data_IF_514094139975
#
_entry.id   IF_514094139975
#
_cell.length_a   1.000
_cell.length_b   1.000
_cell.length_c   1.000
_cell.angle_alpha   90.00
_cell.angle_beta   90.00
_cell.angle_gamma   90.00
#
_symmetry.space_group_name_H-M   'P 1'
#
loop_
_entity.id
_entity.type
_entity.pdbx_description
1 polymer ?
#
# COMPACT_ATOMS: atom_id res chain seq x y z
N UNK A 1 13.81 -17.01 -11.25
CA UNK A 1 14.56 -18.28 -10.54
C UNK A 1 13.29 -18.78 -10.09
N UNK A 2 13.17 -19.91 -9.69
CA UNK A 2 12.39 -21.04 -9.15
C UNK A 2 12.07 -20.71 -7.63
N UNK A 3 10.87 -20.04 -7.19
CA UNK A 3 10.33 -19.65 -5.63
C UNK A 3 10.36 -21.20 -5.29
N UNK A 4 11.01 -21.08 -4.18
CA UNK A 4 10.69 -22.49 -3.56
C UNK A 4 9.52 -22.13 -2.25
N UNK A 5 8.57 -22.81 -2.24
CA UNK A 5 7.29 -22.54 -1.33
C UNK A 5 7.47 -22.99 -0.27
N UNK A 6 7.27 -22.50 0.78
CA UNK A 6 6.67 -22.89 2.26
C UNK A 6 5.36 -23.54 2.98
N UNK A 7 5.45 -25.22 3.00
CA UNK A 7 3.96 -25.54 3.03
C UNK A 7 3.86 -24.99 4.64
N UNK A 8 2.31 -24.66 4.71
CA UNK A 8 1.54 -24.19 5.82
C UNK A 8 0.37 -23.67 5.76
N UNK A 9 -0.61 -22.77 6.53
CA UNK A 9 -1.96 -22.50 6.27
C UNK A 9 -1.66 -21.03 5.37
N UNK A 10 -0.61 -20.32 5.08
CA UNK A 10 -0.74 -19.25 4.64
C UNK A 10 -0.76 -19.83 3.10
N UNK A 11 0.51 -20.87 2.42
CA UNK A 11 0.49 -21.07 1.22
C UNK A 11 -0.83 -22.31 0.90
N UNK A 12 -1.34 -22.37 1.77
CA UNK A 12 -2.86 -23.30 1.78
C UNK A 12 -3.95 -22.21 1.14
N UNK A 13 -3.94 -21.73 2.16
CA UNK A 13 -4.64 -20.05 1.78
C UNK A 13 -4.66 -19.27 0.11
N UNK A 14 -3.59 -18.93 0.17
CA UNK A 14 -3.26 -18.36 -0.97
C UNK A 14 -3.47 -19.59 -2.19
N UNK A 15 -3.39 -20.66 -2.39
CA UNK A 15 -3.66 -21.69 -3.39
C UNK A 15 -5.60 -22.13 -3.18
N UNK A 16 -6.14 -22.09 -2.50
CA UNK A 16 -7.07 -22.83 -2.05
C UNK A 16 -8.13 -21.84 -2.27
N UNK A 17 -8.10 -20.70 -2.12
CA UNK A 17 -8.98 -19.44 -1.93
C UNK A 17 -8.69 -18.64 -2.89
N UNK A 18 -9.93 -17.54 -3.44
CA UNK A 18 -9.73 -16.22 -4.01
C UNK A 18 -8.54 -15.25 -3.20
N UNK A 19 -8.19 -15.57 -1.92
CA UNK A 19 -6.96 -14.19 -1.17
C UNK A 19 -6.31 -14.32 -1.83
N UNK A 20 -5.57 -13.12 -2.08
CA UNK A 20 -4.34 -12.91 -2.51
C UNK A 20 -3.29 -12.59 -0.84
N UNK A 21 -2.41 -13.23 -0.49
CA UNK A 21 -1.68 -12.33 0.56
C UNK A 21 -0.84 -11.59 0.16
N UNK A 22 -0.56 -10.32 0.86
CA UNK A 22 0.38 -9.51 0.74
C UNK A 22 0.95 -9.06 2.07
N UNK A 23 2.09 -9.03 2.06
CA UNK A 23 3.41 -8.61 3.07
C UNK A 23 3.37 -6.84 3.50
N UNK A 24 2.91 -6.66 4.87
CA UNK A 24 2.71 -5.36 5.31
C UNK A 24 4.19 -4.99 6.17
N UNK A 25 5.28 -5.21 5.10
CA UNK A 25 6.77 -4.87 4.73
C UNK A 25 7.33 -4.87 3.28
N UNK A 26 7.80 -3.93 2.99
CA UNK A 26 9.00 -3.43 2.18
C UNK A 26 10.63 -4.07 2.50
N UNK A 27 10.79 -4.39 3.80
CA UNK A 27 11.91 -5.47 4.14
C UNK A 27 12.21 -6.67 2.95
N UNK A 28 13.40 -6.43 2.16
CA UNK A 28 13.43 -7.32 1.54
C UNK A 28 13.41 -9.05 2.20
N UNK A 29 14.20 -9.25 3.14
CA UNK A 29 13.96 -10.42 3.99
C UNK A 29 12.37 -10.76 4.42
N UNK A 30 11.88 -10.27 4.81
CA UNK A 30 10.63 -10.39 4.95
C UNK A 30 9.54 -10.55 3.63
N UNK A 31 9.76 -10.14 2.62
CA UNK A 31 9.19 -10.20 1.60
C UNK A 31 9.45 -11.02 0.69
N UNK A 32 10.76 -11.55 0.77
CA UNK A 32 11.04 -12.87 0.13
C UNK A 32 10.13 -14.39 0.66
N UNK A 33 10.28 -14.11 2.14
CA UNK A 33 9.82 -14.97 3.11
C UNK A 33 8.34 -15.13 3.31
N UNK A 34 7.60 -14.35 2.74
CA UNK A 34 6.78 -13.83 2.57
C UNK A 34 5.77 -14.23 0.91
N UNK A 35 6.71 -13.96 -0.25
CA UNK A 35 6.77 -14.86 -1.40
C UNK A 35 6.58 -16.29 -1.02
N UNK A 36 7.38 -16.98 -0.76
CA UNK A 36 7.90 -18.50 0.20
C UNK A 36 6.39 -18.73 0.68
N UNK A 37 5.84 -18.02 1.25
CA UNK A 37 4.18 -18.08 1.68
C UNK A 37 3.47 -17.99 0.99
N UNK A 38 3.53 -17.76 -0.33
CA UNK A 38 2.50 -17.58 -1.37
C UNK A 38 1.88 -16.07 -1.66
N UNK A 39 2.92 -14.91 -0.89
CA UNK A 39 2.85 -13.54 -1.02
C UNK A 39 3.08 -13.73 -2.54
N UNK A 40 2.13 -12.60 -2.90
CA UNK A 40 2.10 -11.61 -4.10
C UNK A 40 1.63 -10.25 -4.41
N UNK A 41 2.37 -9.74 -2.93
CA UNK A 41 2.36 -8.15 -2.80
C UNK A 41 2.72 -7.41 -1.63
N UNK A 42 3.07 -6.52 -1.62
CA UNK A 42 4.00 -5.45 -0.35
C UNK A 42 3.70 -4.41 -0.20
N UNK A 43 3.40 -3.66 0.88
CA UNK A 43 3.38 -2.30 0.94
C UNK A 43 4.54 -1.66 1.85
N UNK A 44 4.51 -0.15 1.80
CA UNK A 44 5.64 0.34 2.32
C UNK A 44 5.18 1.84 2.28
N UNK A 45 4.92 1.81 3.59
CA UNK A 45 4.22 3.52 4.50
C UNK A 45 5.36 4.08 4.78
N UNK A 46 5.53 4.95 5.56
CA UNK A 46 6.44 5.95 5.96
C UNK A 46 7.51 5.36 7.62
N UNK A 47 5.98 4.75 8.23
CA UNK A 47 6.72 3.86 9.46
C UNK A 47 7.61 2.70 9.31
N UNK A 48 6.89 2.06 8.06
CA UNK A 48 7.15 0.30 7.40
C UNK A 48 9.18 0.89 7.20
N UNK A 49 8.63 2.05 6.23
CA UNK A 49 10.16 2.35 5.58
C UNK A 49 11.39 2.98 6.54
N UNK A 50 10.84 3.28 7.59
CA UNK A 50 11.45 4.49 8.73
C UNK A 50 12.16 3.13 9.70
N UNK A 51 10.83 2.10 9.80
CA UNK A 51 11.21 0.84 10.22
C UNK A 51 12.30 -0.27 9.66
N UNK A 52 12.53 -0.10 8.30
CA UNK A 52 13.09 -1.10 7.67
C UNK A 52 14.59 -0.30 7.54
N UNK A 53 14.63 0.93 7.38
CA UNK A 53 16.23 2.08 7.61
C UNK A 53 16.89 1.42 8.88
N UNK A 54 15.74 1.52 9.92
CA UNK A 54 16.41 1.29 11.09
C UNK A 54 17.16 0.16 11.71
N UNK A 55 16.31 -1.38 10.85
CA UNK A 55 16.88 -2.22 11.47
C UNK A 55 17.99 -2.75 9.92
N UNK A 56 18.24 -1.98 9.54
CA UNK A 56 19.30 -2.32 8.60
C UNK A 56 20.25 -1.39 8.49
N UNK A 57 21.02 -0.60 9.47
CA UNK A 57 21.70 0.55 9.49
C UNK A 57 23.21 0.45 8.58
N UNK A 58 23.34 -0.71 8.70
CA UNK A 58 24.40 -1.25 7.75
C UNK A 58 24.35 -0.67 6.51
N UNK A 59 23.04 -0.88 6.09
CA UNK A 59 23.10 -1.02 4.67
C UNK A 59 22.60 0.57 4.04
N UNK A 60 21.70 1.00 5.00
CA UNK A 60 20.63 2.18 4.96
C UNK A 60 21.91 3.55 4.81
N UNK A 61 22.78 3.68 6.34
CA UNK A 61 23.57 4.47 6.67
C UNK A 61 24.56 5.09 5.00
N UNK A 62 25.22 4.33 4.68
CA UNK A 62 26.14 4.94 4.05
C UNK A 62 25.38 5.29 2.77
N UNK A 63 24.12 4.76 2.37
CA UNK A 63 23.12 5.36 0.72
C UNK A 63 22.71 6.08 1.54
N UNK A 64 22.72 6.26 2.82
CA UNK A 64 21.86 7.44 2.95
C UNK A 64 22.93 9.08 2.78
N UNK A 65 23.89 8.45 3.30
CA UNK A 65 25.51 9.50 3.23
C UNK A 65 25.47 10.01 1.80
N UNK A 66 25.50 8.64 0.98
CA UNK A 66 26.16 8.61 -0.26
C UNK A 66 24.42 9.91 -1.31
N UNK A 67 23.55 9.62 -0.53
CA UNK A 67 22.26 10.63 -1.33
C UNK A 67 22.65 11.96 -0.83
N UNK A 68 23.17 12.25 0.34
CA UNK A 68 23.23 13.91 0.57
C UNK A 68 24.67 13.94 -0.22
N UNK A 69 25.53 13.44 -0.08
CA UNK A 69 26.72 13.78 -0.45
C UNK A 69 26.60 14.38 -2.62
N UNK A 70 25.86 13.49 -3.33
CA UNK A 70 24.86 13.50 -4.20
C UNK A 70 24.26 14.45 -4.78
N UNK A 71 23.51 15.11 -3.32
CA UNK A 71 22.66 16.38 -3.68
C UNK A 71 22.55 17.58 -2.44
N UNK A 72 23.83 18.42 -2.06
CA UNK A 72 24.39 18.95 -1.53
C UNK A 72 23.34 20.05 -1.06
N UNK A 73 22.36 20.34 -1.72
CA UNK A 73 21.41 21.16 -1.50
C UNK A 73 19.94 20.72 -0.79
N UNK A 74 19.95 19.59 -0.78
CA UNK A 74 18.70 18.92 -0.21
C UNK A 74 18.60 18.63 1.04
N UNK A 75 17.52 18.91 1.69
CA UNK A 75 17.18 18.83 3.13
C UNK A 75 16.87 18.07 3.62
N UNK A 76 16.91 17.24 5.08
CA UNK A 76 16.37 15.76 5.57
C UNK A 76 15.27 15.03 4.77
N UNK A 77 14.19 15.69 4.63
CA UNK A 77 13.01 15.25 3.94
C UNK A 77 13.07 14.63 2.39
N UNK A 78 14.10 15.37 1.58
CA UNK A 78 14.04 15.32 0.14
C UNK A 78 15.31 13.39 0.61
N UNK A 79 16.46 13.68 1.08
CA UNK A 79 17.09 12.81 1.24
C UNK A 79 16.28 11.14 1.95
N UNK A 80 15.18 11.58 2.77
CA UNK A 80 14.70 10.09 3.17
C UNK A 80 13.82 9.76 2.02
N UNK A 81 13.07 10.86 1.26
CA UNK A 81 12.22 10.03 0.70
C UNK A 81 12.67 9.17 -0.75
N UNK A 82 14.73 10.09 -1.19
CA UNK A 82 15.33 9.54 -2.04
C UNK A 82 15.53 8.15 -1.29
N UNK A 83 15.38 7.82 -0.34
CA UNK A 83 15.90 6.22 0.27
C UNK A 83 14.46 5.67 0.10
N UNK A 84 13.43 6.18 0.12
CA UNK A 84 12.26 5.75 0.38
C UNK A 84 12.16 4.68 -1.21
N UNK A 85 12.24 5.86 -2.29
CA UNK A 85 12.04 5.89 -4.03
C UNK A 85 12.74 4.39 -4.20
N UNK A 86 13.96 4.74 -3.71
CA UNK A 86 15.18 2.94 -3.47
C UNK A 86 14.73 2.05 -3.00
N UNK A 87 14.42 2.41 -1.70
CA UNK A 87 14.35 0.79 -1.17
C UNK A 87 12.45 0.22 -1.92
N UNK A 88 11.71 1.14 -2.36
CA UNK A 88 10.64 0.39 -2.94
C UNK A 88 11.19 0.17 -4.46
N UNK A 89 11.96 0.68 -5.27
CA UNK A 89 12.01 -0.16 -6.70
C UNK A 89 12.97 -1.70 -6.52
N UNK A 90 13.57 -1.34 -5.41
CA UNK A 90 14.43 -3.02 -4.85
C UNK A 90 13.31 -3.83 -4.32
N UNK A 91 11.92 -3.29 -3.64
CA UNK A 91 10.60 -4.26 -3.59
C UNK A 91 10.51 -4.92 -4.18
N UNK A 92 9.90 -3.78 -5.60
CA UNK A 92 9.40 -4.11 -6.70
C UNK A 92 10.16 -4.99 -7.47
N UNK A 93 11.36 -4.91 -7.35
CA UNK A 93 11.82 -6.15 -8.39
C UNK A 93 11.43 -7.65 -7.99
N UNK A 94 11.66 -7.80 -6.94
CA UNK A 94 11.18 -9.10 -5.99
C UNK A 94 9.64 -9.52 -6.76
N UNK A 95 8.87 -8.47 -6.57
CA UNK A 95 7.94 -8.85 -7.20
C UNK A 95 7.05 -8.73 -8.44
N UNK A 96 8.43 -8.42 -9.38
CA UNK A 96 8.04 -8.20 -10.92
C UNK A 96 7.66 -9.64 -11.76
N UNK A 97 8.46 -11.04 -11.76
CA UNK A 97 8.05 -12.32 -12.15
C UNK A 97 6.70 -12.60 -11.68
N UNK A 98 5.85 -12.36 -10.44
CA UNK A 98 4.36 -12.38 -10.10
C UNK A 98 3.88 -11.10 -10.92
N UNK A 99 4.41 -10.49 -10.87
CA UNK A 99 3.55 -9.18 -12.01
C UNK A 99 2.95 -9.69 -13.07
N UNK A 100 4.06 -10.26 -14.01
CA UNK A 100 4.17 -10.94 -15.32
C UNK A 100 3.26 -11.61 -15.46
N UNK A 101 3.37 -12.89 -14.12
CA UNK A 101 2.43 -14.14 -14.43
C UNK A 101 1.19 -13.76 -14.35
N UNK A 102 0.71 -12.63 -13.30
CA UNK A 102 -1.09 -12.03 -13.10
C UNK A 102 -1.45 -11.07 -14.21
N UNK A 103 -0.79 -10.78 -15.42
CA UNK A 103 -0.42 -9.76 -16.23
C UNK A 103 -0.97 -8.49 -15.45
N UNK A 104 -0.27 -7.92 -14.90
CA UNK A 104 -0.49 -6.49 -13.80
C UNK A 104 -1.50 -6.98 -12.47
N UNK A 105 -2.35 -7.92 -12.26
CA UNK A 105 -3.47 -7.65 -11.16
C UNK A 105 -2.82 -8.06 -9.87
N UNK A 106 -1.58 -8.95 -9.52
CA UNK A 106 -1.02 -9.14 -8.79
C UNK A 106 0.44 -8.44 -8.58
N UNK A 107 1.44 -9.06 -7.88
CA UNK A 107 2.81 -8.69 -8.04
C UNK A 107 3.47 -7.26 -7.78
N UNK A 108 2.42 -6.78 -6.88
CA UNK A 108 2.65 -5.19 -6.75
C UNK A 108 3.10 -4.89 -5.22
N UNK A 109 3.71 -3.67 -5.56
CA UNK A 109 4.45 -3.18 -4.22
C UNK A 109 3.73 -2.10 -4.01
N UNK A 110 3.08 -1.73 -3.06
CA UNK A 110 2.44 -0.24 -2.54
C UNK A 110 2.98 0.80 -1.73
N UNK A 111 3.32 1.85 -2.03
CA UNK A 111 3.86 2.77 -1.63
C UNK A 111 3.61 4.36 -1.72
N UNK A 112 3.16 4.59 -0.41
CA UNK A 112 2.20 5.91 -0.05
C UNK A 112 3.15 6.87 0.02
N UNK A 113 2.19 7.74 -0.80
CA UNK A 113 2.39 9.32 -0.82
C UNK A 113 2.85 10.32 0.66
N UNK A 114 3.01 11.05 0.26
CA UNK A 114 3.41 11.70 1.52
C UNK A 114 2.37 12.68 2.13
N UNK A 115 2.53 12.11 3.61
CA UNK A 115 1.07 12.16 4.41
C UNK A 115 0.89 14.25 4.57
N UNK A 116 2.09 15.03 4.60
CA UNK A 116 1.76 16.09 4.83
C UNK A 116 1.10 16.95 3.76
N UNK A 117 0.96 16.13 2.31
CA UNK A 117 0.62 16.41 1.37
C UNK A 117 -1.18 15.84 1.54
N UNK A 118 -1.83 15.77 2.95
CA UNK A 118 -3.38 15.66 2.70
C UNK A 118 -4.15 16.34 2.70
N UNK A 119 -4.19 17.77 2.37
CA UNK A 119 -4.89 19.22 2.04
C UNK A 119 -4.51 19.29 0.65
N UNK A 120 -3.78 19.13 -0.05
CA UNK A 120 -3.61 19.01 -1.72
C UNK A 120 -3.72 17.81 -2.88
N UNK A 121 -5.14 17.77 -3.08
CA UNK A 121 -5.30 17.03 -4.21
C UNK A 121 -4.51 16.51 -5.37
N UNK A 122 -3.96 18.10 -5.53
CA UNK A 122 -3.07 17.86 -6.89
C UNK A 122 -2.07 17.58 -6.04
N UNK A 123 -1.37 17.93 -4.90
CA UNK A 123 0.34 17.03 -4.71
C UNK A 123 0.46 16.09 -4.82
N UNK A 124 -0.68 15.46 -3.81
CA UNK A 124 -1.49 13.64 -3.96
C UNK A 124 -0.65 13.27 -5.36
N UNK A 125 -1.98 13.67 -6.28
CA UNK A 125 -2.18 13.06 -7.45
C UNK A 125 -0.57 13.02 -8.10
N UNK A 126 0.01 14.24 -8.00
CA UNK A 126 1.24 14.50 -9.01
C UNK A 126 2.21 13.33 -8.31
N UNK A 127 2.56 13.82 -6.69
CA UNK A 127 3.42 12.14 -6.37
C UNK A 127 2.81 11.13 -6.76
N UNK A 128 1.89 10.51 -6.77
CA UNK A 128 1.35 9.59 -7.27
C UNK A 128 1.92 8.95 -8.81
N UNK A 129 1.78 9.86 -9.03
CA UNK A 129 2.13 9.92 -10.83
C UNK A 129 3.72 9.28 -10.87
N UNK A 130 4.08 10.29 -10.24
CA UNK A 130 5.91 9.98 -9.98
C UNK A 130 6.36 8.72 -9.32
N UNK A 131 5.51 8.02 -8.42
CA UNK A 131 6.06 7.05 -7.63
C UNK A 131 5.36 5.93 -8.66
N UNK A 132 4.27 5.90 -9.34
CA UNK A 132 3.76 4.97 -10.25
C UNK A 132 5.35 4.70 -11.18
N UNK A 133 5.41 6.04 -11.59
CA UNK A 133 7.14 5.94 -13.02
C UNK A 133 8.34 5.10 -11.85
N UNK A 134 8.49 4.89 -10.76
CA UNK A 134 9.51 4.09 -10.17
C UNK A 134 9.81 3.05 -10.74
N UNK A 135 8.92 1.75 -11.10
CA UNK A 135 8.43 0.46 -11.50
C UNK A 135 7.31 0.12 -12.09
N UNK A 136 6.69 -0.60 -12.98
CA UNK A 136 5.54 -1.08 -13.63
C UNK A 136 4.20 -1.55 -12.74
N UNK A 137 5.00 -1.99 -11.52
CA UNK A 137 4.56 -2.65 -10.50
C UNK A 137 4.00 -2.54 -9.62
N UNK A 138 4.38 -0.86 -9.46
CA UNK A 138 4.16 0.30 -8.45
C UNK A 138 2.80 0.34 -7.92
N UNK A 139 2.12 0.00 -6.74
CA UNK A 139 0.64 0.63 -6.74
C UNK A 139 0.81 2.31 -5.31
N UNK A 140 0.32 3.11 -5.61
CA UNK A 140 0.67 4.30 -4.77
C UNK A 140 -1.01 5.06 -4.27
N UNK A 141 -0.43 4.79 -2.88
CA UNK A 141 -0.80 4.43 -1.65
C UNK A 141 -2.09 5.52 -0.85
N UNK A 142 -2.80 6.36 -1.61
CA UNK A 142 -3.78 7.36 -1.02
C UNK A 142 -4.67 7.35 0.39
N UNK A 143 -4.50 8.14 0.91
CA UNK A 143 -5.48 8.61 2.26
C UNK A 143 -7.18 8.51 1.80
N UNK A 144 -8.23 7.94 2.19
CA UNK A 144 -9.49 8.25 2.24
C UNK A 144 -10.30 9.30 2.89
N UNK A 145 -9.63 10.11 2.92
CA UNK A 145 -10.31 11.52 3.00
C UNK A 145 -10.90 12.04 1.88
N UNK A 146 -12.10 13.50 1.88
CA UNK A 146 -12.61 14.33 1.18
C UNK A 146 -11.40 14.35 -0.13
N UNK A 147 -10.49 15.37 0.41
CA UNK A 147 -9.27 15.70 -0.76
C UNK A 147 -8.52 14.13 -1.50
N UNK A 148 -8.17 13.00 -0.34
CA UNK A 148 -7.69 12.00 -1.18
C UNK A 148 -8.66 11.43 -2.21
N UNK A 149 -9.83 11.50 -1.58
CA UNK A 149 -10.77 10.75 -3.11
C UNK A 149 -10.50 11.77 -4.27
N UNK A 150 -10.74 13.32 -4.12
CA UNK A 150 -10.57 14.01 -5.48
C UNK A 150 -9.05 13.23 -5.73
N UNK A 151 -7.86 13.62 -5.34
CA UNK A 151 -6.85 12.98 -5.78
C UNK A 151 -6.64 11.38 -6.19
N UNK A 152 -7.48 10.77 -5.96
CA UNK A 152 -7.67 9.21 -6.02
C UNK A 152 -8.08 9.24 -7.60
N UNK A 153 -9.59 9.57 -8.29
CA UNK A 153 -9.95 10.41 -9.09
C UNK A 153 -9.08 10.29 -10.24
N UNK A 154 -8.39 11.51 -10.07
CA UNK A 154 -7.32 12.40 -10.99
C UNK A 154 -6.06 11.45 -11.28
N UNK A 155 -5.42 10.87 -9.78
CA UNK A 155 -4.42 9.28 -10.22
C UNK A 155 -4.79 9.01 -11.08
N UNK A 156 -5.83 8.27 -10.70
CA UNK A 156 -6.45 7.15 -11.68
C UNK A 156 -6.80 7.06 -13.16
N UNK A 157 -7.66 8.38 -13.62
CA UNK A 157 -7.11 9.00 -14.80
C UNK A 157 -6.18 9.03 -15.34
N UNK A 158 -4.76 9.65 -14.72
CA UNK A 158 -3.83 9.91 -15.33
C UNK A 158 -2.74 7.91 -15.48
N UNK A 159 -3.04 7.38 -15.16
CA UNK A 159 -3.64 5.81 -15.35
C UNK A 159 -2.44 5.06 -14.07
N UNK A 160 -2.52 5.36 -12.40
CA UNK A 160 -1.92 5.34 -11.53
C UNK A 160 -2.65 4.01 -10.95
N UNK A 161 -2.48 3.07 -10.98
CA UNK A 161 -2.97 1.84 -9.61
C UNK A 161 -2.70 2.48 -8.51
N UNK A 162 -4.19 2.43 -7.77
CA UNK A 162 -4.54 3.30 -6.58
C UNK A 162 -4.45 2.18 -5.18
N UNK A 163 -4.01 2.20 -4.28
CA UNK A 163 -4.48 1.26 -3.03
C UNK A 163 -4.73 2.44 -1.89
N UNK A 164 -6.00 2.69 -2.06
CA UNK A 164 -6.54 3.41 -1.26
C UNK A 164 -6.17 3.34 0.37
N UNK A 165 -5.70 4.16 1.36
CA UNK A 165 -5.74 3.50 2.90
C UNK A 165 -6.06 4.64 3.95
N UNK A 166 -6.01 3.95 5.32
CA UNK A 166 -6.79 4.92 5.76
C UNK A 166 -8.31 4.97 5.92
N UNK A 167 -9.26 4.08 5.08
CA UNK A 167 -10.48 3.54 5.20
C UNK A 167 -10.44 3.22 6.28
N UNK A 168 -11.95 3.63 6.91
CA UNK A 168 -12.41 2.44 8.65
C UNK A 168 -13.85 2.22 8.07
N UNK A 169 -14.70 2.71 6.80
CA UNK A 169 -16.22 2.49 6.84
C UNK A 169 -16.32 1.97 5.18
N UNK A 170 -17.69 1.02 5.62
CA UNK A 170 -18.19 1.07 4.15
C UNK A 170 -18.37 2.16 3.56
N UNK A 171 -19.25 3.41 3.67
CA UNK A 171 -19.11 4.37 2.87
C UNK A 171 -17.69 4.84 2.18
N UNK A 172 -16.81 4.85 3.41
CA UNK A 172 -15.48 5.68 2.47
C UNK A 172 -14.65 4.91 1.78
N UNK A 173 -14.93 2.96 1.43
CA UNK A 173 -14.88 2.33 0.38
C UNK A 173 -15.47 2.08 -0.79
N UNK A 174 -17.21 2.58 -0.28
CA UNK A 174 -17.68 2.63 -1.62
C UNK A 174 -17.27 3.73 -2.73
N UNK A 175 -17.31 5.09 -1.80
CA UNK A 175 -16.88 6.73 -2.50
C UNK A 175 -15.64 6.31 -3.15
N UNK A 176 -14.70 5.70 -2.66
CA UNK A 176 -12.92 5.59 -3.13
C UNK A 176 -13.28 4.74 -4.31
N UNK A 177 -13.91 3.38 -4.25
CA UNK A 177 -14.38 2.59 -5.71
C UNK A 177 -15.04 3.62 -6.44
N UNK A 178 -15.88 4.60 -6.37
CA UNK A 178 -16.49 4.94 -7.67
C UNK A 178 -15.69 6.19 -8.25
N UNK A 179 -14.64 6.85 -7.12
CA UNK A 179 -13.83 7.63 -7.70
C UNK A 179 -13.10 6.87 -8.31
N UNK A 180 -12.86 6.06 -8.66
CA UNK A 180 -11.58 4.53 -8.97
C UNK A 180 -12.24 4.51 -10.20
N UNK A 181 -13.52 4.34 -10.23
CA UNK A 181 -14.31 3.90 -11.31
C UNK A 181 -14.73 5.11 -12.21
N UNK A 182 -14.81 6.27 -11.62
CA UNK A 182 -14.96 7.56 -12.60
C UNK A 182 -13.76 7.74 -13.56
N UNK A 183 -12.85 7.43 -12.82
CA UNK A 183 -11.30 7.71 -13.40
C UNK A 183 -10.73 6.75 -14.38
N UNK A 184 -10.87 5.63 -14.62
CA UNK A 184 -10.63 4.53 -15.29
C UNK A 184 -11.91 4.70 -16.61
N UNK A 185 -13.37 4.58 -16.32
CA UNK A 185 -13.98 5.33 -17.08
C UNK A 185 -13.75 6.52 -18.53
N UNK A 186 -13.20 7.75 -17.66
CA UNK A 186 -12.86 8.48 -18.28
C UNK A 186 -11.46 8.16 -19.36
N UNK A 187 -10.44 7.42 -18.62
CA UNK A 187 -9.48 6.97 -19.55
C UNK A 187 -9.50 6.22 -19.99
N UNK A 188 -10.51 5.20 -20.13
CA UNK A 188 -10.71 4.31 -21.41
C UNK A 188 -11.30 5.23 -22.46
N UNK A 189 -12.68 5.98 -22.20
CA UNK A 189 -13.37 6.88 -23.40
C UNK A 189 -12.00 7.57 -24.03
N UNK A 190 -11.22 7.90 -23.59
CA UNK A 190 -10.01 8.70 -24.22
C UNK A 190 -8.85 7.51 -24.87
N UNK A 191 -9.08 6.65 -25.06
CA UNK A 191 -8.43 5.28 -25.86
C UNK A 191 -7.02 5.09 -25.23
N UNK A 192 -7.01 5.06 -23.79
CA UNK A 192 -5.88 5.16 -23.16
C UNK A 192 -6.31 3.90 -22.09
N UNK A 193 -5.04 2.99 -22.45
CA UNK A 193 -4.93 1.25 -21.51
C UNK A 193 -5.38 1.76 -20.02
N UNK A 194 -5.85 0.66 -19.84
CA UNK A 194 -6.34 0.27 -18.88
C UNK A 194 -5.88 -1.34 -18.04
N UNK A 195 -5.97 -2.12 -19.07
CA UNK A 195 -5.68 -3.54 -18.76
C UNK A 195 -5.03 -4.12 -17.61
N UNK A 196 -3.90 -3.18 -17.95
CA UNK A 196 -2.80 -4.06 -16.38
C UNK A 196 -3.12 -3.10 -14.70
N UNK A 197 -4.31 -2.53 -14.88
CA UNK A 197 -4.65 -1.57 -13.76
C UNK A 197 -5.17 -2.19 -12.89
N UNK A 198 -4.47 -2.07 -11.40
CA UNK A 198 -4.78 -3.05 -10.27
C UNK A 198 -4.81 -2.29 -9.28
N UNK A 199 -6.48 -1.58 -8.65
CA UNK A 199 -6.53 -0.54 -7.83
C UNK A 199 -7.06 -1.29 -6.83
N UNK A 200 -7.22 -0.97 -5.51
CA UNK A 200 -7.25 -1.39 -4.38
C UNK A 200 -7.66 -0.83 -3.15
N UNK A 201 -8.82 -1.30 -2.37
CA UNK A 201 -9.28 -0.16 -1.34
C UNK A 201 -8.79 -1.24 -0.11
N UNK A 202 -7.73 -1.05 0.74
CA UNK A 202 -7.35 -1.40 1.99
C UNK A 202 -8.43 -0.38 3.57
N UNK A 203 -8.98 -1.50 3.70
CA UNK A 203 -10.34 -1.03 4.84
C UNK A 203 -9.13 -1.44 6.40
N UNK A 204 -8.87 -1.22 7.28
CA UNK A 204 -8.38 -1.11 8.60
C UNK A 204 -9.38 -1.84 9.34
N UNK A 205 -9.00 -2.95 9.60
CA UNK A 205 -9.67 -3.94 10.52
C UNK A 205 -9.50 -3.90 11.65
N UNK A 206 -8.24 -3.68 12.28
CA UNK A 206 -7.61 -4.17 14.02
C UNK A 206 -8.01 -2.78 14.28
N UNK A 207 -8.00 -1.39 13.79
CA UNK A 207 -7.61 -0.43 14.24
C UNK A 207 -9.51 0.00 14.65
N UNK A 208 -10.57 -0.74 14.26
CA UNK A 208 -12.26 -0.66 14.65
C UNK A 208 -11.81 -0.99 16.08
N UNK A 209 -11.04 -2.32 16.05
CA UNK A 209 -11.63 -3.31 17.30
C UNK A 209 -10.64 -2.70 18.39
N UNK A 210 -9.31 -1.66 18.30
CA UNK A 210 -8.60 -1.34 19.14
C UNK A 210 -9.58 -0.19 19.60
N UNK A 211 -10.35 0.85 18.79
CA UNK A 211 -11.06 1.89 19.06
C UNK A 211 -12.44 1.43 19.80
N UNK A 212 -12.96 0.17 19.74
CA UNK A 212 -14.20 -0.28 20.58
C UNK A 212 -13.47 -0.30 21.83
N UNK A 213 -12.23 -1.22 21.74
CA UNK A 213 -11.61 -1.53 23.11
C UNK A 213 -11.50 0.10 23.89
N UNK A 214 -11.13 1.28 23.58
CA UNK A 214 -10.78 2.22 24.24
C UNK A 214 -12.36 2.56 24.79
N UNK A 215 -13.40 2.62 23.67
CA UNK A 215 -14.59 3.02 23.98
C UNK A 215 -15.02 2.34 25.14
N UNK A 216 -15.44 0.94 25.34
CA UNK A 216 -15.70 -0.03 26.18
C UNK A 216 -15.19 0.48 27.64
N UNK A 217 -13.66 0.61 27.36
CA UNK A 217 -12.63 1.51 28.64
C UNK A 217 -13.22 2.48 29.26
N UNK A 218 -13.66 3.79 28.18
CA UNK A 218 -13.63 4.81 28.84
C UNK A 218 -14.89 4.96 29.00
N UNK A 219 -16.17 4.43 28.92
CA UNK A 219 -17.44 4.58 28.67
C UNK A 219 -18.17 3.87 30.03
N UNK A 220 -16.91 2.92 30.35
CA UNK A 220 -17.23 1.82 31.45
C UNK A 220 -18.59 0.61 31.31
N UNK A 221 -18.77 0.69 29.78
CA UNK A 221 -19.42 -0.35 28.97
C UNK A 221 -19.31 -2.27 29.75
N UNK A 222 -20.66 -2.47 29.98
CA UNK A 222 -20.18 -3.97 29.91
C UNK A 222 -20.83 -4.60 28.64
N UNK A 223 -19.95 -5.21 28.20
CA UNK A 223 -19.92 -6.20 26.83
C UNK A 223 -19.67 -7.39 27.08
N UNK A 224 -19.78 -8.29 25.99
CA UNK A 224 -18.94 -9.49 26.22
C UNK A 224 -17.82 -9.23 25.54
N UNK A 225 -16.56 -9.60 26.53
CA UNK A 225 -15.11 -9.44 25.72
C UNK A 225 -14.80 -9.77 24.36
N UNK A 226 -15.33 -11.01 24.24
CA UNK A 226 -15.28 -11.60 22.43
C UNK A 226 -15.89 -10.63 21.62
N UNK A 227 -16.25 -10.20 21.92
CA UNK A 227 -17.15 -8.57 21.06
C UNK A 227 -15.91 -7.86 20.44
N UNK A 228 -15.05 -7.37 21.45
CA UNK A 228 -14.22 -6.90 20.80
C UNK A 228 -12.82 -7.56 20.07
N UNK A 229 -12.83 -8.68 19.82
CA UNK A 229 -11.63 -8.88 18.67
C UNK A 229 -12.59 -9.53 17.62
N UNK A 230 -13.83 -9.95 17.24
CA UNK A 230 -14.58 -9.93 16.45
C UNK A 230 -15.24 -7.95 15.27
N UNK A 231 -15.47 -7.56 16.28
CA UNK A 231 -16.13 -6.03 16.04
C UNK A 231 -15.62 -5.85 14.46
N UNK A 232 -14.16 -5.59 14.08
CA UNK A 232 -13.54 -4.87 13.20
C UNK A 232 -14.27 -6.49 11.56
N UNK A 233 -13.89 -7.47 11.95
CA UNK A 233 -14.67 -8.21 11.33
C UNK A 233 -15.63 -8.32 10.78
N UNK A 234 -16.67 -7.88 11.74
CA UNK A 234 -18.27 -7.90 11.83
C UNK A 234 -18.55 -6.95 10.79
N UNK A 235 -17.87 -5.48 11.21
CA UNK A 235 -18.18 -4.58 10.57
C UNK A 235 -17.65 -4.23 9.04
N UNK A 236 -16.76 -5.01 8.35
CA UNK A 236 -15.90 -4.84 7.11
C UNK A 236 -16.49 -5.96 6.63
N UNK A 237 -17.41 -6.76 6.91
CA UNK A 237 -17.88 -8.21 6.22
C UNK A 237 -19.12 -7.76 5.52
N UNK A 238 -19.65 -6.92 6.02
CA UNK A 238 -20.77 -6.26 5.28
C UNK A 238 -21.04 -5.53 3.78
#
# INVERSE_FOLDING_TARGET
MTTTYTPGPLLEAARTTPTALWNDSSDLSELKQSIAFGGVGATCNPVIAYSTIKKHLDVWRPRIEAIAAANPTWGESQIGWQAVRDMSVEAAALLKPIFDEHNGRNGRLSVQTDPRFHRDAKALADQAVEFHGLADNIVVKIPATKVGIEAIEDATYRGVSINVTVSFSVPQAVQAGEAIERGLVRREAEGHDVSRMGPVVTLMVGRIDDWLKHVVARDKLFVDPSALEWAGVAAIKR
#
